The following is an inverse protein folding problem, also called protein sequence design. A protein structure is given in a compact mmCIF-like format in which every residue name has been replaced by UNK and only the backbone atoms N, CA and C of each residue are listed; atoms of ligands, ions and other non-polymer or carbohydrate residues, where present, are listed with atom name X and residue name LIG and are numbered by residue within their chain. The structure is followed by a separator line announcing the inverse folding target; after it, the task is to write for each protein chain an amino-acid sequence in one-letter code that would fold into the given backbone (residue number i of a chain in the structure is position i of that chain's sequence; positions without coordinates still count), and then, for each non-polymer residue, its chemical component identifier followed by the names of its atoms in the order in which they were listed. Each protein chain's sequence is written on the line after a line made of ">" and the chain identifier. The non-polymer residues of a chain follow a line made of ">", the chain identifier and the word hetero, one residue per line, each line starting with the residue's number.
data_IF_976177660690
#
_entry.id   IF_976177660690
#
_cell.length_a   1.000
_cell.length_b   1.000
_cell.length_c   1.000
_cell.angle_alpha   90.00
_cell.angle_beta   90.00
_cell.angle_gamma   90.00
#
_symmetry.space_group_name_H-M   'P 1'
#
loop_
_entity.id
_entity.type
_entity.pdbx_description
1 polymer ?
#
# COMPACT_ATOMS: atom_id res chain seq x y z
N UNK A 1 -14.51 3.77 31.12
CA UNK A 1 -14.62 3.68 29.50
C UNK A 1 -13.64 2.21 29.70
N UNK A 2 -14.52 0.99 28.38
CA UNK A 2 -14.13 -0.14 28.25
C UNK A 2 -12.75 0.23 27.37
N UNK A 3 -11.62 0.36 28.09
CA UNK A 3 -10.47 -0.03 27.48
C UNK A 3 -10.46 -1.11 26.33
N UNK A 4 -10.22 -1.33 25.07
CA UNK A 4 -10.77 -2.19 23.95
C UNK A 4 -9.01 -2.75 24.07
N UNK A 5 -9.07 -4.30 23.88
CA UNK A 5 -7.36 -4.99 23.57
C UNK A 5 -7.49 -4.18 22.57
N UNK A 6 -5.67 -3.56 22.44
CA UNK A 6 -4.82 -3.24 21.56
C UNK A 6 -4.99 -3.97 20.42
N UNK A 7 -5.19 -4.04 18.80
CA UNK A 7 -4.92 -4.53 18.09
C UNK A 7 -4.05 -5.67 17.59
N UNK A 8 -3.82 -6.93 17.54
CA UNK A 8 -2.60 -7.82 17.45
C UNK A 8 -1.87 -7.12 16.05
N UNK A 9 -0.58 -6.71 16.13
CA UNK A 9 0.02 -6.77 15.04
C UNK A 9 0.15 -7.62 13.74
N UNK A 10 -0.02 -9.09 13.85
CA UNK A 10 0.28 -9.37 12.72
C UNK A 10 -1.57 -9.07 11.99
N UNK A 11 -2.28 -8.53 12.71
CA UNK A 11 -4.03 -8.57 12.07
C UNK A 11 -3.35 -7.30 11.19
N UNK A 12 -2.85 -6.23 11.89
CA UNK A 12 -2.71 -5.16 11.44
C UNK A 12 -1.68 -5.15 9.79
N UNK A 13 -0.61 -5.74 9.93
CA UNK A 13 0.21 -6.01 8.80
C UNK A 13 -0.41 -6.31 7.99
N UNK A 14 -1.12 -7.64 8.22
CA UNK A 14 -1.97 -8.44 7.39
C UNK A 14 -3.34 -7.40 6.38
N UNK A 15 -4.10 -6.84 7.03
CA UNK A 15 -4.36 -5.76 6.53
C UNK A 15 -3.54 -4.54 5.67
N UNK A 16 -2.68 -3.97 6.16
CA UNK A 16 -2.05 -3.18 5.56
C UNK A 16 -1.32 -3.27 4.43
N UNK A 17 -0.90 -4.87 4.36
CA UNK A 17 0.22 -5.15 3.01
C UNK A 17 -1.01 -5.10 1.67
N UNK A 18 -2.40 -5.10 1.85
CA UNK A 18 -3.30 -5.24 0.55
C UNK A 18 -2.85 -3.80 0.38
N UNK A 19 -3.15 -2.38 1.02
CA UNK A 19 -2.49 -1.05 0.65
C UNK A 19 -1.19 -0.89 0.09
N UNK A 20 -0.19 -1.56 0.29
CA UNK A 20 1.31 -1.45 -0.28
C UNK A 20 0.95 -2.25 -1.53
N UNK A 21 0.59 -3.63 -1.87
CA UNK A 21 0.56 -4.08 -3.07
C UNK A 21 -0.52 -3.38 -3.78
N UNK A 22 -1.70 -2.80 -3.85
CA UNK A 22 -1.77 -1.56 -4.43
C UNK A 22 -1.25 -0.79 -5.17
N UNK A 23 -0.52 0.01 -4.12
CA UNK A 23 0.33 0.75 -4.39
C UNK A 23 1.58 0.73 -5.44
N UNK A 24 1.97 -0.83 -5.04
CA UNK A 24 3.13 -1.72 -5.92
C UNK A 24 2.63 -1.77 -7.24
N UNK A 25 1.49 -2.23 -7.40
CA UNK A 25 0.95 -2.72 -9.02
C UNK A 25 0.32 -1.47 -9.67
N UNK A 26 0.35 -0.18 -8.73
CA UNK A 26 -0.26 1.04 -9.95
C UNK A 26 1.11 1.83 -9.68
N UNK A 27 2.82 1.47 -9.57
CA UNK A 27 3.70 2.25 -9.79
C UNK A 27 4.11 1.31 -11.43
N UNK A 28 4.08 -0.10 -10.94
CA UNK A 28 4.49 -0.49 -11.95
C UNK A 28 4.12 -0.65 -13.42
N UNK A 29 2.39 -0.74 -13.32
CA UNK A 29 1.90 0.01 -14.37
C UNK A 29 2.05 1.04 -15.14
N UNK A 30 3.58 2.12 -14.71
CA UNK A 30 4.06 2.97 -15.08
C UNK A 30 4.93 2.56 -16.48
N UNK A 31 4.46 3.19 -17.50
CA UNK A 31 5.51 3.27 -19.15
C UNK A 31 7.08 3.55 -18.51
N UNK A 32 7.48 3.83 -17.99
CA UNK A 32 8.90 4.08 -17.25
C UNK A 32 9.43 2.57 -17.43
N UNK A 33 8.92 1.53 -16.96
CA UNK A 33 9.26 0.24 -16.85
C UNK A 33 9.25 -0.68 -18.14
N UNK A 34 8.85 -0.37 -19.16
CA UNK A 34 8.03 -1.01 -20.11
C UNK A 34 9.87 -1.05 -20.96
N UNK A 35 10.64 -0.70 -20.81
CA UNK A 35 11.95 -0.12 -22.00
C UNK A 35 12.01 -1.72 -21.49
N UNK A 36 11.98 -2.78 -23.08
CA UNK A 36 13.10 -3.53 -23.36
C UNK A 36 13.91 -4.34 -22.46
N UNK A 37 15.01 -3.37 -22.87
CA UNK A 37 16.52 -3.16 -22.33
C UNK A 37 16.38 -4.10 -20.65
N UNK A 38 15.50 -2.65 -20.16
CA UNK A 38 15.09 -3.03 -18.80
C UNK A 38 14.57 -4.11 -18.42
N UNK A 39 13.53 -5.40 -18.62
CA UNK A 39 13.50 -5.97 -18.83
C UNK A 39 14.00 -6.93 -18.53
N UNK A 40 14.95 -7.23 -19.38
CA UNK A 40 15.52 -8.45 -19.48
C UNK A 40 16.31 -8.76 -18.49
N UNK A 41 16.79 -7.39 -17.76
CA UNK A 41 17.76 -7.60 -16.53
C UNK A 41 16.96 -7.94 -15.32
N UNK A 42 15.72 -8.28 -15.33
CA UNK A 42 15.00 -8.54 -14.35
C UNK A 42 14.72 -10.13 -13.62
N UNK A 43 14.54 -10.49 -12.79
CA UNK A 43 14.28 -11.98 -12.52
C UNK A 43 12.81 -12.34 -13.27
N UNK A 44 12.41 -13.41 -13.86
CA UNK A 44 11.46 -14.05 -14.90
C UNK A 44 9.69 -13.64 -13.58
N UNK A 45 10.07 -13.93 -12.29
CA UNK A 45 8.81 -13.37 -11.72
C UNK A 45 7.98 -12.28 -11.85
N UNK A 46 9.57 -10.78 -11.37
CA UNK A 46 9.02 -9.25 -11.59
C UNK A 46 8.80 -9.36 -12.99
N UNK A 47 9.71 -9.72 -14.50
CA UNK A 47 9.44 -10.06 -15.45
C UNK A 47 7.80 -9.35 -15.96
N UNK A 48 7.37 -10.86 -15.69
CA UNK A 48 5.82 -11.86 -15.13
C UNK A 48 4.61 -10.30 -14.59
N UNK A 49 5.17 -10.00 -13.39
CA UNK A 49 4.49 -9.10 -12.64
C UNK A 49 4.35 -7.63 -13.34
N UNK A 50 5.44 -6.78 -13.99
CA UNK A 50 5.29 -6.04 -14.37
C UNK A 50 4.55 -5.76 -15.81
N UNK A 51 5.03 -7.12 -16.23
CA UNK A 51 3.67 -7.27 -17.73
C UNK A 51 2.53 -7.16 -17.32
N UNK A 52 1.94 -8.20 -16.20
CA UNK A 52 0.59 -7.84 -16.11
C UNK A 52 -0.13 -6.18 -15.54
N UNK A 53 1.19 -5.64 -14.88
CA UNK A 53 0.39 -4.68 -14.18
C UNK A 53 0.48 -3.75 -15.38
N UNK A 54 1.36 -3.56 -16.00
CA UNK A 54 0.93 -2.76 -17.65
C UNK A 54 -0.17 -2.98 -18.38
N UNK A 55 0.33 -3.96 -19.12
CA UNK A 55 -1.28 -4.44 -19.61
C UNK A 55 -2.40 -4.38 -18.77
N UNK A 56 -2.63 -3.98 -17.23
CA UNK A 56 -3.51 -3.41 -16.92
C UNK A 56 -3.70 -1.80 -16.84
N UNK A 57 -3.23 -1.32 -16.80
CA UNK A 57 -2.57 0.09 -16.90
C UNK A 57 -3.08 0.68 -18.15
N UNK A 58 -3.00 0.01 -19.45
CA UNK A 58 -3.06 0.28 -20.93
C UNK A 58 -4.74 0.21 -21.37
N UNK A 59 -5.42 -0.75 -20.59
CA UNK A 59 -6.62 -0.51 -20.44
C UNK A 59 -7.35 0.37 -20.15
N UNK A 60 -7.28 0.77 -19.46
CA UNK A 60 -8.00 1.91 -18.74
C UNK A 60 -9.50 1.20 -17.89
N UNK A 61 -9.19 0.00 -18.08
CA UNK A 61 -10.43 -0.74 -17.42
C UNK A 61 -9.82 -1.17 -15.77
N UNK A 62 -10.28 -0.03 -15.08
CA UNK A 62 -10.20 -0.21 -13.26
C UNK A 62 -10.78 -1.53 -13.16
N UNK A 63 -11.67 -2.28 -14.12
CA UNK A 63 -12.34 -3.43 -13.57
C UNK A 63 -12.12 -5.10 -14.08
N UNK A 64 -10.70 -4.95 -14.48
CA UNK A 64 -9.81 -6.06 -14.50
C UNK A 64 -9.70 -6.59 -13.45
N UNK A 65 -9.79 -7.93 -13.05
CA UNK A 65 -9.56 -9.05 -12.00
C UNK A 65 -7.92 -8.63 -11.12
N UNK A 66 -7.66 -7.59 -10.16
CA UNK A 66 -5.80 -7.99 -9.82
C UNK A 66 -5.38 -8.80 -8.93
N UNK A 67 -6.33 -9.80 -8.65
CA UNK A 67 -5.99 -11.01 -7.12
C UNK A 67 -4.85 -11.73 -7.74
N UNK A 68 -4.62 -11.80 -9.24
CA UNK A 68 -3.60 -12.85 -9.62
C UNK A 68 -2.28 -11.94 -9.32
N UNK A 69 -2.47 -11.05 -9.63
CA UNK A 69 -0.77 -9.57 -9.19
C UNK A 69 -0.84 -10.32 -7.31
N UNK A 70 -1.96 -10.40 -6.72
CA UNK A 70 -1.24 -10.63 -5.53
C UNK A 70 -0.71 -11.18 -5.29
N UNK A 71 -0.89 -12.90 -5.60
CA UNK A 71 -0.60 -13.96 -5.11
C UNK A 71 0.77 -14.00 -6.05
N UNK A 72 1.43 -12.96 -6.76
CA UNK A 72 2.72 -12.93 -7.00
C UNK A 72 3.69 -12.76 -5.70
N UNK A 73 4.46 -13.98 -6.09
CA UNK A 73 5.52 -14.46 -4.88
C UNK A 73 6.66 -12.85 -4.40
N UNK A 74 6.99 -12.57 -5.65
CA UNK A 74 7.84 -11.88 -5.37
C UNK A 74 7.42 -10.46 -4.67
N UNK A 75 5.99 -9.99 -5.02
CA UNK A 75 5.58 -8.99 -4.58
C UNK A 75 5.22 -8.85 -3.45
N UNK A 76 4.74 -10.41 -2.76
CA UNK A 76 4.43 -10.87 -1.57
C UNK A 76 5.70 -10.42 -0.50
N UNK A 77 6.71 -11.34 -0.85
CA UNK A 77 7.89 -11.13 0.16
C UNK A 77 8.61 -9.54 0.07
N UNK A 78 8.26 -8.59 -0.78
CA UNK A 78 8.78 -7.49 -0.88
C UNK A 78 7.79 -7.01 0.27
N UNK A 79 6.57 -6.64 -0.13
CA UNK A 79 5.25 -6.18 0.80
C UNK A 79 5.69 -6.53 2.40
N UNK A 80 5.77 -7.72 2.22
CA UNK A 80 6.14 -8.81 4.08
C UNK A 80 7.19 -7.77 4.58
N UNK A 81 7.98 -7.46 3.38
CA UNK A 81 9.22 -6.77 4.00
C UNK A 81 9.43 -5.84 4.56
N UNK A 82 8.58 -4.48 3.83
CA UNK A 82 8.38 -3.55 3.98
C UNK A 82 7.33 -3.43 5.34
N UNK A 83 6.16 -4.05 5.31
CA UNK A 83 5.67 -4.25 6.45
C UNK A 83 6.18 -4.36 7.75
N UNK A 84 7.28 -5.25 7.92
CA UNK A 84 8.03 -5.41 9.16
C UNK A 84 8.88 -4.22 9.63
N UNK A 85 9.06 -3.08 9.13
CA UNK A 85 9.79 -2.24 9.02
C UNK A 85 8.35 -1.06 9.44
N UNK A 86 7.15 -0.76 9.44
CA UNK A 86 6.34 0.26 9.32
C UNK A 86 6.18 0.37 10.84
N UNK A 87 6.01 1.44 10.97
CA UNK A 87 5.63 1.81 12.74
C UNK A 87 4.21 1.73 12.58
N UNK A 88 3.67 0.83 14.33
CA UNK A 88 2.36 0.46 14.74
C UNK A 88 1.27 1.40 14.05
N UNK A 89 1.93 2.72 14.14
CA UNK A 89 0.87 3.85 13.85
C UNK A 89 0.51 3.89 12.46
N UNK A 90 1.70 3.83 11.67
CA UNK A 90 1.55 3.55 10.22
C UNK A 90 0.76 2.19 9.84
N UNK A 91 1.01 1.36 10.51
CA UNK A 91 0.36 -0.10 9.92
C UNK A 91 -1.67 0.02 10.33
N UNK A 92 -1.05 0.49 11.78
CA UNK A 92 -3.31 0.99 11.68
C UNK A 92 -3.90 2.04 11.05
N UNK A 93 -3.21 3.00 10.50
CA UNK A 93 -3.69 3.53 9.47
C UNK A 93 -4.30 3.04 7.99
N UNK A 94 -2.98 2.35 7.75
CA UNK A 94 -2.88 1.04 6.51
C UNK A 94 -4.23 0.21 6.94
N UNK A 95 -3.92 -0.32 7.92
CA UNK A 95 -4.95 -1.76 8.35
C UNK A 95 -6.71 -0.49 7.93
N UNK A 96 -6.78 0.07 8.54
CA UNK A 96 -8.45 0.61 8.64
C UNK A 96 -8.42 1.68 7.63
N UNK A 97 -7.76 1.50 6.54
CA UNK A 97 -8.11 1.60 5.52
C UNK A 97 -8.23 0.85 4.57
N UNK A 98 -7.59 -0.33 4.69
CA UNK A 98 -7.82 -1.58 3.83
C UNK A 98 -9.39 -1.91 4.84
N UNK A 99 -9.94 -2.06 6.05
CA UNK A 99 -11.22 -2.44 6.35
C UNK A 99 -12.22 -1.90 6.09
N UNK A 100 -11.66 -0.34 5.80
CA UNK A 100 -12.94 0.47 5.03
C UNK A 100 -13.27 0.05 3.60
N UNK A 101 -12.71 -0.42 2.99
CA UNK A 101 -12.87 -0.42 1.40
C UNK A 101 -13.50 -2.35 1.60
N UNK A 102 -12.20 -3.30 2.14
CA UNK A 102 -12.32 -4.93 1.81
C UNK A 102 -12.97 -4.82 3.23
N UNK A 103 -14.05 -4.95 3.40
CA UNK A 103 -14.68 -5.37 4.66
C UNK A 103 -15.39 -6.64 4.39
N UNK A 104 -15.33 -7.03 3.18
CA UNK A 104 -16.13 -8.30 2.31
C UNK A 104 -15.27 -9.40 1.75
N UNK A 105 -13.48 -9.17 1.88
CA UNK A 105 -12.51 -9.85 1.95
C UNK A 105 -12.01 -10.24 0.40
N UNK A 106 -12.46 -9.13 -0.46
CA UNK A 106 -11.72 -9.16 -2.19
C UNK A 106 -10.80 -7.40 -2.13
N UNK A 107 -10.07 -7.81 -2.84
CA UNK A 107 -9.12 -6.00 -2.82
C UNK A 107 -10.00 -4.93 -3.99
N UNK A 108 -10.64 -4.47 -2.58
CA UNK A 108 -11.83 -3.73 -3.64
C UNK A 108 -10.63 -3.21 -4.30
N UNK A 109 -11.89 -2.95 -5.82
CA UNK A 109 -11.82 -1.54 -6.87
C UNK A 109 -12.05 -0.29 -6.43
N UNK A 110 -12.16 -0.41 -5.52
CA UNK A 110 -12.39 1.12 -4.50
C UNK A 110 -11.66 1.59 -4.05
N UNK A 111 -11.07 0.56 -3.18
CA UNK A 111 -9.49 1.00 -2.54
C UNK A 111 -8.58 1.66 -3.36
N UNK A 112 -8.76 1.04 -4.66
CA UNK A 112 -7.42 1.38 -5.93
C UNK A 112 -8.16 2.86 -6.70
N UNK A 113 -9.08 2.69 -6.67
CA UNK A 113 -9.38 3.79 -7.57
C UNK A 113 -9.60 5.18 -6.27
N UNK A 114 -9.46 4.99 -4.91
CA UNK A 114 -9.40 5.84 -4.09
C UNK A 114 -7.89 6.01 -3.80
N UNK A 115 -6.73 5.69 -3.85
CA UNK A 115 -5.52 5.63 -3.93
C UNK A 115 -5.15 6.33 -5.50
N UNK A 116 -6.14 6.15 -6.45
CA UNK A 116 -5.51 6.69 -7.02
C UNK A 116 -5.97 8.06 -7.81
N UNK A 117 -7.13 8.55 -6.98
CA UNK A 117 -7.47 9.73 -6.85
C UNK A 117 -8.51 10.31 -5.95
N UNK A 118 -7.80 10.64 -4.85
CA UNK A 118 -7.95 10.76 -3.63
C UNK A 118 -8.84 11.81 -3.26
N UNK A 119 -8.50 12.97 -4.08
CA UNK A 119 -9.59 14.09 -4.13
C UNK A 119 -10.95 14.22 -3.65
N UNK A 120 -11.53 13.53 -3.96
CA UNK A 120 -13.40 13.53 -4.33
C UNK A 120 -13.85 12.67 -3.16
N UNK A 121 -13.09 12.30 -2.13
CA UNK A 121 -13.45 10.84 -0.67
C UNK A 121 -13.04 10.95 0.11
N UNK A 122 -11.67 12.05 0.58
CA UNK A 122 -10.88 11.46 1.45
C UNK A 122 -11.92 11.92 2.72
N UNK A 123 -12.69 12.80 2.67
CA UNK A 123 -12.99 13.89 4.05
C UNK A 123 -14.05 12.56 4.42
N UNK A 124 -14.73 11.65 4.12
CA UNK A 124 -15.69 11.05 4.45
C UNK A 124 -14.85 9.75 5.21
N UNK A 125 -14.07 9.32 4.01
CA UNK A 125 -12.88 7.91 4.53
C UNK A 125 -12.51 8.41 5.85
N UNK A 126 -11.45 9.64 5.83
CA UNK A 126 -10.74 9.74 7.07
C UNK A 126 -11.57 9.99 8.04
N UNK A 127 -11.99 11.14 8.05
CA UNK A 127 -13.16 10.97 9.56
C UNK A 127 -13.71 9.44 9.43
N UNK A 128 -14.42 8.87 9.09
CA UNK A 128 -14.87 6.94 9.31
C UNK A 128 -13.80 6.47 10.21
N UNK A 129 -12.43 6.49 9.53
CA UNK A 129 -10.93 5.86 10.12
C UNK A 129 -11.11 6.59 11.57
N UNK A 130 -10.81 7.90 11.39
CA UNK A 130 -10.32 8.24 12.52
C UNK A 130 -11.55 8.17 13.71
N UNK A 131 -12.79 7.91 13.39
CA UNK A 131 -13.65 7.96 14.42
C UNK A 131 -13.62 6.49 14.84
N UNK A 132 -13.17 5.61 14.16
CA UNK A 132 -13.34 4.41 14.04
C UNK A 132 -11.93 3.88 15.29
N UNK A 133 -10.61 4.49 14.86
CA UNK A 133 -9.64 4.25 16.19
C UNK A 133 -9.44 4.99 17.42
N UNK A 134 -10.59 6.40 17.21
CA UNK A 134 -10.32 7.34 18.79
C UNK A 134 -11.26 6.34 19.61
N UNK A 135 -12.71 5.19 18.97
CA UNK A 135 -13.28 4.76 19.70
C UNK A 135 -12.91 3.69 20.34
N UNK A 136 -11.91 3.16 19.73
CA UNK A 136 -11.01 1.69 20.05
C UNK A 136 -9.96 2.32 20.99
N UNK A 137 -9.67 3.76 21.66
CA UNK A 137 -8.94 4.58 22.39
C UNK A 137 -7.54 4.07 21.52
N UNK A 138 -7.44 3.77 20.26
CA UNK A 138 -5.95 3.64 19.70
C UNK A 138 -5.73 4.43 18.86
N UNK A 139 -5.72 5.69 19.29
CA UNK A 139 -5.53 7.22 18.66
C UNK A 139 -5.98 8.42 19.43
N UNK A 140 -5.31 9.15 20.01
CA UNK A 140 -5.39 10.48 20.79
C UNK A 140 -5.22 11.64 20.15
N UNK A 141 -4.47 12.18 18.78
CA UNK A 141 -4.68 12.80 17.99
C UNK A 141 -5.82 13.69 17.22
N UNK A 142 -5.96 14.95 16.96
CA UNK A 142 -6.97 15.60 16.90
C UNK A 142 -7.24 15.32 15.44
N UNK A 143 -8.72 15.50 14.59
CA UNK A 143 -9.15 14.89 13.43
C UNK A 143 -8.33 15.76 12.49
N UNK A 144 -7.93 17.28 12.72
CA UNK A 144 -6.81 17.97 11.70
C UNK A 144 -5.85 17.34 11.45
N UNK A 145 -4.93 16.80 13.17
CA UNK A 145 -3.71 16.30 12.63
C UNK A 145 -3.62 15.03 12.34
N UNK A 146 -4.90 13.85 12.13
CA UNK A 146 -5.37 12.56 11.79
C UNK A 146 -5.10 12.84 9.81
N UNK A 147 -5.89 13.58 9.78
CA UNK A 147 -5.92 14.26 8.09
C UNK A 147 -5.06 14.64 7.22
N UNK A 148 -4.34 15.37 8.52
CA UNK A 148 -2.63 15.62 7.72
C UNK A 148 -1.46 14.68 7.70
N UNK A 149 -1.79 13.59 8.77
CA UNK A 149 -0.60 12.52 9.04
C UNK A 149 -0.79 11.58 7.70
N UNK A 150 -2.21 11.73 7.23
CA UNK A 150 -2.71 10.21 5.84
C UNK A 150 -2.63 10.38 5.14
N UNK A 151 -2.67 11.87 4.55
CA UNK A 151 -2.43 12.56 3.62
C UNK A 151 -0.71 12.50 2.87
N UNK A 152 -0.13 12.98 4.22
CA UNK A 152 1.18 12.83 4.51
C UNK A 152 1.75 11.73 3.93
N UNK A 153 1.35 10.50 4.81
CA UNK A 153 1.54 9.07 4.78
C UNK A 153 1.43 8.27 2.82
N UNK A 154 0.28 8.78 2.88
CA UNK A 154 0.07 8.05 1.40
C UNK A 154 0.89 8.61 0.36
N UNK A 155 1.43 10.03 0.70
CA UNK A 155 2.68 10.74 -0.64
C UNK A 155 3.71 10.09 -0.75
N UNK A 156 3.70 10.32 0.68
CA UNK A 156 5.31 9.50 0.65
C UNK A 156 5.76 8.01 0.40
N UNK A 157 4.72 7.18 0.65
CA UNK A 157 4.00 5.98 0.17
C UNK A 157 4.43 5.93 -1.36
N UNK A 158 3.50 6.98 -2.22
CA UNK A 158 3.67 6.71 -3.25
C UNK A 158 4.87 7.19 -4.08
N UNK A 159 5.49 8.27 -3.04
CA UNK A 159 6.75 8.77 -3.80
C UNK A 159 7.69 7.66 -3.92
N UNK A 160 7.81 7.20 -2.24
CA UNK A 160 9.02 5.54 -1.80
C UNK A 160 8.66 4.41 -2.96
N UNK A 161 7.45 4.53 -3.33
CA UNK A 161 7.06 3.14 -4.28
C UNK A 161 7.71 3.47 -5.85
N UNK A 162 7.93 4.82 -6.26
CA UNK A 162 7.93 5.30 -7.66
C UNK A 162 9.38 5.38 -7.61
N UNK A 163 10.05 5.95 -6.71
CA UNK A 163 11.75 6.67 -7.10
C UNK A 163 12.51 5.04 -6.11
N UNK A 164 12.01 4.70 -5.09
CA UNK A 164 13.13 4.15 -4.53
C UNK A 164 13.01 2.72 -4.28
N UNK A 165 11.72 2.38 -3.29
CA UNK A 165 10.78 0.83 -2.94
C UNK A 165 9.90 -0.03 -3.89
N UNK A 166 10.47 0.52 -5.00
CA UNK A 166 9.68 -0.73 -5.82
C UNK A 166 9.92 -2.39 -5.98
N UNK A 167 9.07 -3.30 -6.33
CA UNK A 167 10.00 -4.52 -5.85
C UNK A 167 10.62 -4.82 -7.38
N UNK A 168 11.13 -4.04 -8.12
CA UNK A 168 11.85 -3.99 -9.24
C UNK A 168 13.35 -4.13 -8.54
N UNK A 169 13.76 -2.83 -7.92
CA UNK A 169 15.01 -2.81 -6.91
C UNK A 169 15.10 -3.20 -5.60
N UNK A 170 14.11 -3.98 -5.05
CA UNK A 170 14.71 -4.87 -3.68
C UNK A 170 15.63 -6.21 -3.93
N UNK A 171 15.84 -6.69 -5.57
CA UNK A 171 16.93 -7.65 -5.36
C UNK A 171 17.96 -6.64 -5.23
N UNK A 172 18.19 -5.22 -6.22
CA UNK A 172 19.40 -4.50 -5.82
C UNK A 172 19.82 -3.89 -4.90
N UNK A 173 18.66 -3.73 -4.21
CA UNK A 173 19.41 -2.20 -3.19
C UNK A 173 19.44 -3.83 -1.66
N UNK A 174 20.86 -3.54 -1.92
CA UNK A 174 21.44 -4.51 -0.59
C UNK A 174 21.41 -3.64 0.55
N UNK A 175 19.92 -4.00 1.09
CA UNK A 175 19.74 -4.15 2.78
C UNK A 175 19.67 -2.68 3.44
N UNK A 176 20.22 -1.63 2.97
CA UNK A 176 20.40 -0.47 4.42
C UNK A 176 19.83 0.90 3.86
N UNK A 177 19.64 1.04 2.38
CA UNK A 177 19.14 2.40 1.95
C UNK A 177 17.09 2.04 2.27
N UNK A 178 16.77 0.79 1.83
CA UNK A 178 15.16 0.79 2.43
C UNK A 178 14.83 0.60 3.59
N UNK A 179 15.53 0.63 4.20
CA UNK A 179 15.30 0.38 5.64
C UNK A 179 15.50 1.69 6.39
N UNK A 180 16.13 2.22 6.11
CA UNK A 180 16.52 4.01 6.87
C UNK A 180 15.24 4.53 6.26
N UNK A 181 14.59 4.71 5.41
CA UNK A 181 13.47 5.49 4.77
C UNK A 181 12.12 4.89 5.35
N UNK A 182 11.28 3.62 5.50
CA UNK A 182 10.80 2.67 5.78
C UNK A 182 10.62 3.03 7.65
N UNK A 183 11.38 3.59 8.16
CA UNK A 183 11.58 4.49 9.63
C UNK A 183 11.55 5.61 10.11
N UNK A 184 11.56 6.26 8.94
CA UNK A 184 11.05 7.56 9.11
C UNK A 184 9.28 8.03 8.51
N UNK A 185 8.75 6.67 8.18
CA UNK A 185 7.70 6.86 7.88
C UNK A 185 6.57 6.36 9.09
#
# INVERSE_FOLDING_TARGET
>A
MKHEIPLPEICLRSAAESVLKIFQVSCLSNEAFSTETFRRKLNPDIQLLVKNCQEFGETGIHNKDIAHMFDNQSLCDHVQSISQHLSRDVLLKLSFLTWYFDAHGSVSTELRYFLANPVDNFNLVFENIWQSLVNRSEYHKTKLEFFQEMITLLKELNTAFVHRCNVIYFPMLKGRDTVCFLQSL
#
